data_IF_096783124367
#
_entry.id   IF_096783124367
#
_cell.length_a   1.000
_cell.length_b   1.000
_cell.length_c   1.000
_cell.angle_alpha   90.00
_cell.angle_beta   90.00
_cell.angle_gamma   90.00
#
_symmetry.space_group_name_H-M   'P 1'
#
loop_
_entity.id
_entity.type
_entity.pdbx_description
1 polymer ?
#
# COMPACT_ATOMS: atom_id res chain seq x y z
N UNK A 1 4.19 -0.34 -17.17
CA UNK A 1 4.17 -1.91 -16.46
C UNK A 1 3.51 -1.99 -15.10
N UNK A 2 3.76 -0.84 -14.32
CA UNK A 2 2.78 -0.64 -12.82
C UNK A 2 1.46 -1.25 -12.91
N UNK A 3 0.69 -0.80 -13.74
CA UNK A 3 -0.75 -0.95 -14.14
C UNK A 3 -0.97 -2.35 -14.05
N UNK A 4 -0.42 -3.05 -15.24
CA UNK A 4 -0.48 -4.53 -15.14
C UNK A 4 -0.11 -5.32 -14.06
N UNK A 5 0.69 -5.36 -13.41
CA UNK A 5 1.14 -5.51 -12.01
C UNK A 5 0.06 -5.64 -11.25
N UNK A 6 -0.25 -4.35 -10.90
CA UNK A 6 -1.50 -4.00 -10.09
C UNK A 6 -2.52 -4.54 -10.35
N UNK A 7 -3.16 -5.12 -11.51
CA UNK A 7 -4.25 -6.13 -11.72
C UNK A 7 -4.35 -7.23 -11.86
N UNK A 8 -2.89 -7.57 -12.32
CA UNK A 8 -2.99 -9.41 -11.90
C UNK A 8 -2.31 -9.72 -10.55
N UNK A 9 -2.02 -8.81 -9.62
CA UNK A 9 -1.92 -8.67 -7.94
C UNK A 9 -3.41 -8.74 -7.83
N UNK A 10 -4.11 -7.87 -7.97
CA UNK A 10 -5.84 -7.31 -7.50
C UNK A 10 -6.35 -8.66 -7.96
N UNK A 11 -6.54 -9.57 -9.12
CA UNK A 11 -7.20 -10.32 -9.74
C UNK A 11 -6.76 -11.91 -8.91
N UNK A 12 -5.77 -11.84 -8.72
CA UNK A 12 -5.08 -12.72 -7.56
C UNK A 12 -5.92 -12.92 -6.50
N UNK A 13 -5.40 -11.73 -5.89
CA UNK A 13 -6.17 -11.48 -4.18
C UNK A 13 -7.56 -11.31 -4.21
N UNK A 14 -8.09 -11.49 -5.51
CA UNK A 14 -9.70 -11.70 -5.11
C UNK A 14 -10.43 -13.27 -4.94
N UNK A 15 -9.08 -13.84 -5.88
CA UNK A 15 -9.51 -15.62 -5.49
C UNK A 15 -9.22 -16.19 -4.27
N UNK A 16 -7.76 -15.82 -3.86
CA UNK A 16 -7.01 -16.41 -3.00
C UNK A 16 -5.89 -15.34 -1.91
N UNK A 17 -6.30 -14.90 -0.74
CA UNK A 17 -5.51 -14.76 -0.06
C UNK A 17 -3.78 -14.75 0.03
N UNK A 18 -3.04 -14.24 -0.05
CA UNK A 18 -1.75 -14.63 0.51
C UNK A 18 -0.67 -13.77 0.35
N UNK A 19 -0.58 -13.55 1.80
CA UNK A 19 0.57 -12.75 2.31
C UNK A 19 2.01 -12.73 1.81
N UNK A 20 2.63 -13.70 1.23
CA UNK A 20 3.61 -13.90 0.28
C UNK A 20 4.07 -13.38 -0.65
N UNK A 21 2.62 -13.66 -1.84
CA UNK A 21 2.23 -13.19 -3.07
C UNK A 21 2.25 -11.30 -2.99
N UNK A 22 1.49 -10.91 -1.32
CA UNK A 22 1.31 -9.52 -1.46
C UNK A 22 2.60 -8.65 -1.21
N UNK A 23 3.23 -9.35 -0.46
CA UNK A 23 4.54 -9.20 0.01
C UNK A 23 5.58 -8.55 -1.62
N UNK A 24 5.88 -9.41 -1.90
CA UNK A 24 6.65 -9.64 -3.38
C UNK A 24 5.58 -8.79 -4.29
N UNK A 25 4.55 -8.50 -4.13
CA UNK A 25 3.77 -7.23 -5.28
C UNK A 25 4.14 -6.04 -4.31
N UNK A 26 4.02 -5.79 -3.56
CA UNK A 26 4.12 -4.48 -2.61
C UNK A 26 5.72 -4.13 -3.03
N UNK A 27 6.88 -5.23 -2.93
CA UNK A 27 8.62 -4.84 -3.52
C UNK A 27 8.32 -4.20 -4.64
N UNK A 28 8.27 -5.16 -5.83
CA UNK A 28 7.31 -4.78 -7.16
C UNK A 28 7.11 -3.38 -7.97
N UNK A 29 5.71 -3.35 -7.10
CA UNK A 29 4.96 -1.44 -7.11
C UNK A 29 6.31 -0.33 -6.69
N UNK A 30 6.60 -0.89 -5.40
CA UNK A 30 7.11 0.21 -5.09
C UNK A 30 8.95 0.59 -5.64
N UNK A 31 9.03 -0.58 -6.54
CA UNK A 31 10.22 -0.23 -7.39
C UNK A 31 10.26 0.25 -8.76
N UNK A 32 8.27 -0.17 -9.16
CA UNK A 32 7.86 0.33 -10.72
C UNK A 32 7.58 2.04 -10.35
N UNK A 33 6.89 2.09 -9.08
CA UNK A 33 6.63 3.45 -8.51
C UNK A 33 7.56 4.44 -8.47
N UNK A 34 9.11 4.25 -8.04
CA UNK A 34 9.64 4.44 -7.97
C UNK A 34 10.90 5.52 -9.19
N UNK A 35 10.27 4.52 -9.46
CA UNK A 35 10.85 4.85 -11.26
C UNK A 35 10.22 5.41 -12.30
N UNK A 36 8.87 5.84 -11.47
CA UNK A 36 8.01 7.12 -12.63
C UNK A 36 8.44 8.30 -12.37
N UNK A 37 8.26 9.24 -13.48
CA UNK A 37 8.18 10.80 -13.30
C UNK A 37 6.84 11.09 -12.37
N UNK A 38 7.16 12.05 -11.59
CA UNK A 38 6.35 12.45 -10.77
C UNK A 38 5.36 13.12 -11.53
N UNK A 39 5.72 13.60 -12.66
CA UNK A 39 4.84 13.85 -13.50
C UNK A 39 3.33 13.38 -13.73
N UNK A 40 3.50 12.07 -13.81
CA UNK A 40 2.87 10.94 -14.39
C UNK A 40 1.89 10.40 -13.38
N UNK A 41 0.58 11.46 -13.78
CA UNK A 41 -0.39 11.29 -12.81
C UNK A 41 -1.68 10.13 -13.04
N UNK A 42 -1.30 9.42 -13.98
CA UNK A 42 -2.30 8.56 -14.53
C UNK A 42 -2.85 7.14 -14.05
N UNK A 43 -1.96 6.83 -13.25
CA UNK A 43 -1.42 5.90 -12.41
C UNK A 43 -1.80 5.82 -10.79
N UNK A 44 -1.70 7.00 -10.55
CA UNK A 44 -1.36 7.61 -8.93
C UNK A 44 -2.59 6.80 -7.90
N UNK A 45 -4.24 6.76 -8.26
CA UNK A 45 -5.19 6.28 -8.07
C UNK A 45 -5.37 5.07 -7.57
N UNK A 46 -5.21 4.17 -8.57
CA UNK A 46 -4.67 2.86 -8.98
C UNK A 46 -4.18 2.46 -7.28
N UNK A 47 -2.87 2.60 -7.12
CA UNK A 47 -1.75 2.56 -6.51
C UNK A 47 -2.65 3.22 -4.35
N UNK A 48 -3.02 4.44 -4.73
CA UNK A 48 -3.50 4.64 -3.39
C UNK A 48 -4.53 3.83 -3.41
N UNK A 49 -5.56 3.68 -4.10
CA UNK A 49 -6.68 2.26 -3.40
C UNK A 49 -5.67 1.24 -3.15
N UNK A 50 -4.63 0.44 -4.05
CA UNK A 50 -4.33 -0.87 -3.73
C UNK A 50 -3.87 -0.47 -2.23
N UNK A 51 -2.82 0.54 -1.98
CA UNK A 51 -2.39 0.23 -0.51
C UNK A 51 -2.86 0.85 0.54
N UNK A 52 -4.14 1.33 0.54
CA UNK A 52 -5.19 1.63 1.17
C UNK A 52 -6.44 0.28 1.92
N UNK A 53 -6.80 -0.40 0.33
CA UNK A 53 -6.91 -1.66 0.62
C UNK A 53 -6.40 -2.48 2.03
N UNK A 54 -5.04 -2.68 1.06
CA UNK A 54 -4.12 -3.36 1.93
C UNK A 54 -4.31 -3.27 3.72
N UNK A 55 -3.66 -1.52 3.91
CA UNK A 55 -3.76 -0.93 5.05
C UNK A 55 -5.22 -1.63 5.81
N UNK A 56 -6.74 -1.25 5.08
CA UNK A 56 -7.87 -2.36 5.58
C UNK A 56 -7.79 -3.62 6.53
N UNK A 57 -6.89 -4.55 5.55
CA UNK A 57 -6.68 -5.22 5.81
C UNK A 57 -5.59 -6.25 6.39
N UNK A 58 -4.85 -5.98 6.45
CA UNK A 58 -3.24 -6.37 7.18
C UNK A 58 -2.92 -6.60 8.38
N UNK A 59 -3.93 -5.58 9.24
CA UNK A 59 -4.05 -6.00 11.23
C UNK A 59 -3.15 -7.15 11.62
N UNK A 60 -4.01 -8.48 11.31
CA UNK A 60 -3.55 -9.99 12.19
C UNK A 60 -2.60 -10.88 11.19
N UNK A 61 -2.05 -9.93 10.10
CA UNK A 61 -1.04 -10.71 9.09
C UNK A 61 0.15 -10.67 9.78
N UNK A 62 1.06 -11.67 9.26
CA UNK A 62 2.53 -11.48 9.69
C UNK A 62 3.25 -10.11 9.70
N UNK A 63 4.16 -9.87 10.32
CA UNK A 63 5.08 -8.82 10.42
C UNK A 63 5.54 -8.19 9.26
N UNK A 64 6.21 -9.77 8.57
CA UNK A 64 6.94 -9.04 7.22
C UNK A 64 6.06 -8.59 5.88
N UNK A 65 4.64 -8.63 6.01
CA UNK A 65 3.53 -8.20 5.39
C UNK A 65 3.44 -7.05 5.61
N UNK A 66 2.96 -6.73 6.89
CA UNK A 66 2.73 -5.19 7.66
C UNK A 66 4.06 -4.79 7.40
N UNK A 67 4.87 -4.73 7.76
CA UNK A 67 6.26 -3.92 7.15
C UNK A 67 5.87 -3.76 5.95
N UNK A 68 5.81 -4.48 4.62
CA UNK A 68 5.65 -4.34 3.27
C UNK A 68 4.67 -3.11 3.07
N UNK A 69 3.66 -3.33 3.42
CA UNK A 69 2.36 -2.43 3.23
C UNK A 69 2.48 -0.79 3.90
N UNK A 70 3.72 -0.85 5.14
CA UNK A 70 3.63 0.25 5.21
C UNK A 70 4.80 1.17 4.80
N UNK A 71 6.29 0.35 4.40
CA UNK A 71 6.87 0.61 3.24
C UNK A 71 6.50 1.25 1.99
N UNK A 72 5.08 0.68 1.65
CA UNK A 72 4.32 0.42 0.06
C UNK A 72 3.70 2.51 0.12
N UNK A 73 3.01 2.44 1.47
CA UNK A 73 2.43 3.83 1.95
C UNK A 73 2.86 5.07 2.15
N UNK A 74 4.51 4.74 2.69
CA UNK A 74 5.30 6.02 2.40
C UNK A 74 5.65 6.05 1.16
N UNK A 75 6.04 4.72 0.07
CA UNK A 75 6.48 5.52 -0.99
C UNK A 75 5.24 6.34 -2.21
N UNK A 76 3.97 5.40 -1.48
CA UNK A 76 2.91 6.39 -2.21
C UNK A 76 2.97 7.99 -1.83
N UNK A 77 3.14 8.46 -0.68
CA UNK A 77 3.33 9.31 0.12
C UNK A 77 4.49 10.44 -0.59
N UNK A 78 5.57 9.87 -0.84
CA UNK A 78 6.99 10.37 -1.45
C UNK A 78 6.75 10.44 -2.77
N UNK A 79 6.63 9.92 -3.52
CA UNK A 79 6.17 9.88 -5.43
C UNK A 79 4.92 10.58 -6.02
N UNK A 80 3.82 10.79 -4.85
CA UNK A 80 2.29 11.24 -4.93
C UNK A 80 2.50 12.91 -4.92
N UNK A 81 3.04 12.75 -3.68
CA UNK A 81 3.71 14.54 -3.00
C UNK A 81 1.68 15.22 -3.08
N UNK A 82 2.48 15.89 -3.96
CA UNK A 82 0.79 17.30 -3.91
C UNK A 82 -0.13 17.09 -4.53
N UNK A 83 -0.09 15.46 -5.53
CA UNK A 83 -1.46 14.90 -6.13
C UNK A 83 -1.66 14.00 -5.14
N UNK A 84 -1.99 13.88 -3.72
CA UNK A 84 -2.97 13.04 -3.03
C UNK A 84 -4.21 13.94 -2.63
N UNK A 85 -5.58 13.09 -2.62
CA UNK A 85 -6.11 12.94 -2.27
C UNK A 85 -6.35 13.70 -0.81
N UNK A 86 -7.57 14.55 -0.19
CA UNK A 86 -7.45 14.75 0.77
C UNK A 86 -8.10 13.21 1.56
N UNK A 87 -8.88 12.79 1.18
CA UNK A 87 -9.29 10.99 1.34
C UNK A 87 -8.26 10.72 2.14
N UNK A 88 -7.06 10.57 0.86
CA UNK A 88 -6.07 9.82 1.89
C UNK A 88 -5.70 9.73 3.06
N UNK A 89 -5.58 11.23 3.07
CA UNK A 89 -5.10 11.31 4.93
C UNK A 89 -6.66 11.01 6.13
N UNK A 90 -7.49 11.53 5.26
CA UNK A 90 -9.07 11.23 6.57
C UNK A 90 -9.11 9.73 6.19
N UNK A 91 -8.74 8.55 5.30
CA UNK A 91 -8.53 7.36 5.53
C UNK A 91 -8.16 6.77 6.36
N UNK A 92 -6.10 7.51 6.55
CA UNK A 92 -5.24 7.03 7.31
C UNK A 92 -5.09 7.46 9.06
N UNK A 93 -6.25 8.41 9.06
CA UNK A 93 -6.26 9.17 10.36
C UNK A 93 -7.35 9.02 10.87
N UNK A 94 -8.64 8.61 10.16
CA UNK A 94 -9.51 8.35 11.39
C UNK A 94 -9.66 7.82 12.52
N UNK A 95 -10.10 7.33 13.71
CA UNK A 95 -10.27 6.67 14.63
C UNK A 95 -10.19 5.33 14.75
N UNK A 96 -10.65 5.18 13.53
CA UNK A 96 -10.96 2.95 13.61
C UNK A 96 -9.80 2.81 12.67
N UNK A 97 -9.22 3.66 11.93
CA UNK A 97 -7.64 3.49 10.52
C UNK A 97 -7.16 2.19 11.32
N UNK A 98 -6.72 1.05 11.13
CA UNK A 98 -6.17 0.31 11.56
C UNK A 98 -4.17 0.80 11.36
N UNK A 99 -3.84 1.73 11.07
CA UNK A 99 -2.36 2.43 10.84
C UNK A 99 -2.05 2.98 12.12
N UNK A 100 -3.48 3.22 13.13
CA UNK A 100 -3.66 3.40 14.66
C UNK A 100 -3.56 2.15 15.23
N UNK A 101 -3.97 1.15 14.91
CA UNK A 101 -3.45 0.37 15.86
C UNK A 101 -2.44 -0.74 15.91
N UNK A 102 -2.01 -0.83 14.82
CA UNK A 102 -0.61 -0.98 14.55
C UNK A 102 0.79 -0.59 15.30
N UNK A 103 -0.01 0.72 15.79
CA UNK A 103 1.56 1.44 16.76
C UNK A 103 1.83 1.15 17.81
N UNK A 104 1.02 -0.05 18.11
CA UNK A 104 1.15 -0.61 19.16
C UNK A 104 1.53 -1.96 19.22
N UNK A 105 2.10 -2.20 17.87
CA UNK A 105 2.46 -3.57 17.91
C UNK A 105 3.34 -4.17 18.80
N UNK A 106 3.56 -5.51 18.91
CA UNK A 106 5.01 -5.75 20.22
C UNK A 106 6.62 -5.76 19.35
N UNK A 107 6.25 -5.82 18.12
CA UNK A 107 8.04 -5.43 17.42
C UNK A 107 8.10 -4.16 17.35
N UNK A 108 9.15 -3.61 17.30
CA UNK A 108 10.08 -2.20 17.48
C UNK A 108 9.40 -1.73 15.68
N UNK A 109 9.96 -2.73 14.88
CA UNK A 109 9.96 -2.69 13.33
C UNK A 109 8.39 -2.39 12.77
N UNK A 110 7.22 -2.66 12.89
CA UNK A 110 6.31 -2.28 13.23
C UNK A 110 5.76 -0.78 13.70
#
# INVERSE_FOLDING_TARGET
VLYRVMRCVTAANQVFFSEAVLTAANECVGVLLGSLDPSMTIHCDMVITYGLDQMENCQTCGTDYVISVLNLLTLIVEQINTKLPSSFVEKLFIPESKLLVLRYHKEKEV
#
